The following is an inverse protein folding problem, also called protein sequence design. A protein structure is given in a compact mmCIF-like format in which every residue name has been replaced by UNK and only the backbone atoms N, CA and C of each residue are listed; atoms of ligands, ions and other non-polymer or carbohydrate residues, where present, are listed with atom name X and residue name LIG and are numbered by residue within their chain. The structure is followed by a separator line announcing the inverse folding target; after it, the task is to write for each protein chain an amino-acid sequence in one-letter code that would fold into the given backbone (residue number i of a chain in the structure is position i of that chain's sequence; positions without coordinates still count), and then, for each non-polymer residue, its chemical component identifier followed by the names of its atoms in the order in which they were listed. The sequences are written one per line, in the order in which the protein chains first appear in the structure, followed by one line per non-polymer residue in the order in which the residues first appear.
data_IF_802102473177
#
_entry.id   IF_802102473177
#
_cell.length_a   1.000
_cell.length_b   1.000
_cell.length_c   1.000
_cell.angle_alpha   90.00
_cell.angle_beta   90.00
_cell.angle_gamma   90.00
#
_symmetry.space_group_name_H-M   'P 1'
#
loop_
_entity.id
_entity.type
_entity.pdbx_description
1 polymer ?
#
# COMPACT_ATOMS: atom_id res chain seq x y z
N UNK A 1 -1.25 2.83 21.44
CA UNK A 1 -1.59 3.96 20.40
C UNK A 1 -0.71 3.74 19.18
N UNK A 2 0.63 3.78 19.69
CA UNK A 2 1.59 3.71 18.86
C UNK A 2 2.05 2.43 17.93
N UNK A 3 1.29 1.07 18.59
CA UNK A 3 1.48 -0.21 18.03
C UNK A 3 0.78 -0.80 17.14
N UNK A 4 -0.58 0.28 17.34
CA UNK A 4 -1.69 -0.14 16.25
C UNK A 4 -1.52 0.55 15.10
N UNK A 5 -1.01 1.29 14.85
CA UNK A 5 -0.47 2.91 14.14
C UNK A 5 1.01 1.64 13.23
N UNK A 6 1.39 0.95 13.80
CA UNK A 6 2.85 0.64 13.20
C UNK A 6 2.32 -0.77 12.28
N UNK A 7 1.56 -1.68 12.88
CA UNK A 7 0.61 -2.79 12.45
C UNK A 7 0.04 -1.78 11.17
N UNK A 8 -0.73 -0.74 11.50
CA UNK A 8 -1.20 -0.45 9.93
C UNK A 8 -0.38 -0.19 8.83
N UNK A 9 0.52 0.76 9.53
CA UNK A 9 1.93 0.82 8.49
C UNK A 9 2.46 -0.10 7.98
N UNK A 10 2.80 -0.96 8.91
CA UNK A 10 3.27 -2.35 8.35
C UNK A 10 2.77 -3.29 7.03
N UNK A 11 1.09 -3.67 7.72
CA UNK A 11 -0.17 -4.01 6.37
C UNK A 11 -0.11 -3.21 5.13
N UNK A 12 -0.78 -2.28 5.33
CA UNK A 12 -0.58 -1.22 4.23
C UNK A 12 0.38 -1.12 3.42
N UNK A 13 1.83 -0.87 3.96
CA UNK A 13 2.71 -0.28 3.13
C UNK A 13 3.72 -1.42 2.61
N UNK A 14 3.68 -2.54 3.37
CA UNK A 14 4.54 -3.77 3.23
C UNK A 14 3.70 -4.93 2.65
N UNK A 15 2.54 -5.63 3.53
CA UNK A 15 2.14 -6.77 3.46
C UNK A 15 1.58 -6.80 2.15
N UNK A 16 0.44 -5.64 2.03
CA UNK A 16 -0.02 -5.45 1.04
C UNK A 16 0.19 -5.59 -1.05
N UNK A 17 1.61 -4.69 -0.95
CA UNK A 17 2.43 -4.82 -1.95
C UNK A 17 2.97 -5.91 -2.63
N UNK A 18 3.75 -6.33 -1.50
CA UNK A 18 4.26 -7.60 -1.21
C UNK A 18 3.49 -9.13 -1.75
N UNK A 19 2.09 -9.69 -1.69
CA UNK A 19 1.15 -10.25 -1.51
C UNK A 19 0.48 -9.59 -3.08
N UNK A 20 0.53 -8.50 -3.59
CA UNK A 20 -0.35 -7.99 -4.52
C UNK A 20 0.92 -8.55 -6.04
N UNK A 21 1.99 -8.12 -5.53
CA UNK A 21 2.91 -9.00 -6.71
C UNK A 21 3.14 -10.30 -6.12
N UNK A 22 3.17 -11.43 -5.71
CA UNK A 22 2.82 -12.36 -5.49
C UNK A 22 1.79 -13.18 -6.63
N UNK A 23 0.36 -13.00 -5.79
CA UNK A 23 0.05 -12.72 -6.85
C UNK A 23 -1.18 -12.73 -8.42
N UNK A 24 0.07 -11.31 -8.98
CA UNK A 24 -0.04 -10.99 -9.91
C UNK A 24 1.23 -11.63 -10.58
N UNK A 25 2.10 -11.99 -10.12
CA UNK A 25 3.46 -12.81 -10.29
C UNK A 25 2.85 -14.33 -10.93
N UNK A 26 2.22 -15.30 -10.35
CA UNK A 26 1.69 -16.68 -10.02
C UNK A 26 0.33 -16.48 -11.68
N UNK A 27 -0.60 -14.97 -11.39
CA UNK A 27 -1.71 -14.81 -12.69
C UNK A 27 -1.02 -14.95 -13.95
N UNK A 28 -0.13 -13.96 -13.80
CA UNK A 28 0.48 -14.15 -15.28
C UNK A 28 1.23 -15.15 -15.41
N UNK A 29 1.96 -16.01 -14.82
CA UNK A 29 2.39 -17.52 -15.63
C UNK A 29 1.88 -18.50 -15.13
N UNK A 30 0.58 -18.43 -14.93
CA UNK A 30 -0.36 -19.44 -15.63
C UNK A 30 -0.78 -19.09 -16.66
N UNK A 31 -1.45 -17.70 -16.66
CA UNK A 31 -2.43 -16.97 -17.44
C UNK A 31 -1.75 -16.64 -19.31
N UNK A 32 -1.43 -15.71 -18.68
CA UNK A 32 -0.89 -14.96 -19.50
C UNK A 32 0.51 -14.92 -20.79
N UNK A 33 1.53 -15.63 -20.31
CA UNK A 33 2.78 -15.95 -20.66
C UNK A 33 3.25 -14.51 -21.34
N UNK A 34 2.82 -13.68 -20.82
CA UNK A 34 3.52 -11.87 -20.79
C UNK A 34 4.58 -12.05 -20.57
N UNK A 35 5.76 -11.43 -21.57
CA UNK A 35 6.88 -10.63 -21.26
C UNK A 35 7.08 -9.97 -19.85
N UNK A 36 7.77 -10.64 -19.24
CA UNK A 36 8.17 -10.34 -17.63
C UNK A 36 8.12 -8.58 -17.05
N UNK A 37 9.23 -8.18 -18.46
CA UNK A 37 9.28 -6.63 -18.10
C UNK A 37 7.88 -5.72 -18.00
N UNK A 38 6.45 -6.53 -19.09
CA UNK A 38 5.52 -5.54 -18.94
C UNK A 38 4.58 -5.57 -17.81
N UNK A 39 4.86 -6.76 -17.43
CA UNK A 39 4.09 -7.46 -16.08
C UNK A 39 4.71 -6.37 -15.31
N UNK A 40 6.15 -6.56 -15.00
CA UNK A 40 6.88 -4.93 -13.83
C UNK A 40 6.62 -4.05 -14.46
N UNK A 41 6.41 -3.65 -15.23
CA UNK A 41 5.81 -1.85 -15.17
C UNK A 41 4.31 -1.81 -14.66
N UNK A 42 3.71 -2.90 -15.66
CA UNK A 42 2.39 -2.52 -15.04
C UNK A 42 2.16 -3.13 -12.94
N UNK A 43 2.78 -4.08 -13.03
CA UNK A 43 2.73 -3.82 -11.43
C UNK A 43 3.01 -2.63 -10.42
N UNK A 44 4.80 -2.27 -11.22
CA UNK A 44 5.32 -1.02 -10.31
C UNK A 44 4.11 0.02 -10.84
N UNK A 45 3.36 0.49 -12.04
CA UNK A 45 2.16 1.70 -12.16
C UNK A 45 1.31 1.18 -10.95
N UNK A 46 0.70 -0.12 -10.74
CA UNK A 46 -0.54 -0.02 -10.20
C UNK A 46 -0.20 -0.05 -8.57
N UNK A 47 1.05 -0.64 -7.92
CA UNK A 47 1.22 -0.01 -6.45
C UNK A 47 1.97 1.42 -6.22
N UNK A 48 2.26 1.73 -7.19
CA UNK A 48 2.79 3.37 -7.19
C UNK A 48 1.15 4.31 -7.24
N UNK A 49 0.23 4.02 -7.95
CA UNK A 49 -0.87 4.54 -7.92
C UNK A 49 -1.46 4.14 -5.98
N UNK A 50 -1.16 2.81 -5.76
CA UNK A 50 -1.70 2.59 -4.22
C UNK A 50 -0.94 3.48 -3.40
N UNK A 51 0.29 3.45 -3.08
CA UNK A 51 1.15 4.41 -2.51
C UNK A 51 0.55 5.97 -2.51
N UNK A 52 0.27 6.59 -3.61
CA UNK A 52 -0.23 7.69 -3.96
C UNK A 52 -1.85 8.15 -2.82
N UNK A 53 -2.36 7.14 -2.74
CA UNK A 53 -3.74 6.94 -2.36
C UNK A 53 -3.90 6.65 -0.15
N UNK A 54 -2.14 5.82 -0.31
CA UNK A 54 -2.42 5.55 1.08
C UNK A 54 -1.53 6.38 1.83
N UNK A 55 -0.33 7.36 1.26
CA UNK A 55 0.17 8.23 1.46
C UNK A 55 -1.08 9.16 1.52
N UNK A 56 -2.08 10.02 1.07
CA UNK A 56 -2.90 10.97 1.07
C UNK A 56 -3.90 10.59 2.12
N UNK A 57 -4.75 9.44 2.48
CA UNK A 57 -4.81 8.73 3.12
C UNK A 57 -4.37 8.75 4.46
N UNK A 58 -3.13 8.75 4.97
CA UNK A 58 -2.37 8.69 6.04
C UNK A 58 -1.83 10.21 6.45
N UNK A 59 -1.95 11.24 5.75
CA UNK A 59 -2.17 12.40 5.91
C UNK A 59 -3.47 13.04 6.47
N UNK A 60 -4.51 13.02 5.91
CA UNK A 60 -5.55 13.24 6.94
C UNK A 60 -5.61 12.34 8.10
N UNK A 61 -5.59 11.10 8.08
CA UNK A 61 -5.51 10.34 9.55
C UNK A 61 -4.71 10.96 10.36
N UNK A 62 -3.30 11.56 10.18
CA UNK A 62 -2.35 11.89 11.39
C UNK A 62 -2.98 13.70 11.79
N UNK A 63 -3.54 14.01 10.64
CA UNK A 63 -4.34 15.09 10.86
C UNK A 63 -5.48 15.11 11.98
N UNK A 64 -5.91 14.07 11.66
CA UNK A 64 -7.44 14.18 12.70
C UNK A 64 -6.62 13.66 13.88
N UNK A 65 -5.77 12.86 14.08
CA UNK A 65 -5.36 12.38 15.53
C UNK A 65 -4.35 13.71 16.01
N UNK A 66 -3.87 14.04 15.52
CA UNK A 66 -3.45 15.99 15.83
C UNK A 66 -4.19 16.59 16.31
N UNK A 67 -5.58 17.35 15.37
CA UNK A 67 -6.55 17.28 16.06
C UNK A 67 -7.26 17.63 17.29
N UNK A 68 -7.22 16.08 17.47
CA UNK A 68 -7.96 15.50 18.80
C UNK A 68 -7.41 15.43 19.70
N UNK A 69 -5.92 14.98 19.92
CA UNK A 69 -4.88 15.46 20.67
C UNK A 69 -4.88 16.82 21.61
N UNK A 70 -4.72 17.58 20.65
CA UNK A 70 -4.65 19.23 21.31
C UNK A 70 -5.91 19.78 21.60
N UNK A 71 -6.83 19.26 21.50
CA UNK A 71 -8.02 19.44 22.00
C UNK A 71 -8.19 19.08 23.76
N UNK A 72 -7.80 18.18 23.81
CA UNK A 72 -7.61 17.38 25.27
C UNK A 72 -6.78 18.09 26.60
N UNK A 73 -5.65 19.26 25.74
CA UNK A 73 -4.64 19.88 26.82
C UNK A 73 -5.51 21.42 26.59
#
# INVERSE_FOLDING_TARGET
MMQRLKLYFLGYFLYFPLSFFIIYFIWMFMIKSDKLFDVFSNSTSIIGIYYIIVSVFFVFLLQSKFKDANRIN
#
